data_IF_226754966216
#
_entry.id   IF_226754966216
#
_cell.length_a   1.000
_cell.length_b   1.000
_cell.length_c   1.000
_cell.angle_alpha   90.00
_cell.angle_beta   90.00
_cell.angle_gamma   90.00
#
_symmetry.space_group_name_H-M   'P 1'
#
loop_
_entity.id
_entity.type
_entity.pdbx_description
1 polymer ?
#
# COMPACT_ATOMS: atom_id res chain seq x y z
N UNK A 1 30.01 -14.53 6.84
CA UNK A 1 29.27 -14.54 8.14
C UNK A 1 27.95 -13.34 7.63
N UNK A 2 28.59 -12.43 6.16
CA UNK A 2 27.13 -11.85 5.44
C UNK A 2 26.32 -12.71 4.73
N UNK A 3 26.80 -13.73 4.10
CA UNK A 3 26.03 -14.86 2.93
C UNK A 3 24.87 -15.49 3.61
N UNK A 4 24.56 -15.56 4.73
CA UNK A 4 23.92 -15.92 5.37
C UNK A 4 22.78 -15.28 5.56
N UNK A 5 23.29 -14.23 6.13
CA UNK A 5 22.24 -13.23 6.16
C UNK A 5 21.42 -12.52 5.05
N UNK A 6 22.17 -12.55 3.94
CA UNK A 6 21.38 -12.33 2.62
C UNK A 6 20.86 -13.09 1.73
N UNK A 7 21.11 -14.66 2.40
CA UNK A 7 20.39 -15.44 1.90
C UNK A 7 18.79 -15.39 2.41
N UNK A 8 19.11 -15.25 3.87
CA UNK A 8 17.81 -14.87 5.05
C UNK A 8 16.77 -13.88 4.08
N UNK A 9 17.34 -12.92 3.87
CA UNK A 9 16.71 -11.72 3.60
C UNK A 9 16.55 -12.04 2.22
N UNK A 10 16.85 -12.72 2.01
CA UNK A 10 16.57 -13.46 0.06
C UNK A 10 15.34 -14.38 0.03
N UNK A 11 14.90 -14.82 1.15
CA UNK A 11 13.63 -15.93 1.59
C UNK A 11 12.75 -15.63 2.59
N UNK A 12 13.33 -14.70 3.21
CA UNK A 12 12.10 -13.75 3.71
C UNK A 12 11.44 -12.77 3.15
N UNK A 13 10.04 -13.01 3.36
CA UNK A 13 8.55 -12.35 3.00
C UNK A 13 9.50 -10.70 2.75
N UNK A 14 9.71 -10.63 1.44
CA UNK A 14 9.25 -8.62 1.37
C UNK A 14 7.93 -8.17 1.24
N UNK A 15 7.76 -7.18 2.30
CA UNK A 15 6.70 -6.86 1.99
C UNK A 15 6.47 -5.31 0.97
N UNK A 16 5.04 -5.37 0.38
CA UNK A 16 5.08 -4.40 -0.70
C UNK A 16 5.57 -2.58 0.00
N UNK A 17 6.22 -1.95 -0.86
CA UNK A 17 6.77 -0.72 -0.96
C UNK A 17 5.79 0.42 -2.00
N UNK A 18 5.13 1.19 -1.50
CA UNK A 18 4.24 2.32 -2.23
C UNK A 18 4.76 4.06 -2.04
N UNK A 19 4.08 4.42 -3.17
CA UNK A 19 4.35 5.73 -2.86
C UNK A 19 3.15 6.79 -3.58
N UNK A 20 2.95 7.53 -3.25
CA UNK A 20 2.14 8.69 -3.94
C UNK A 20 2.63 9.75 -4.85
N UNK A 21 2.78 8.68 -6.30
CA UNK A 21 3.48 9.45 -7.32
C UNK A 21 2.60 10.43 -8.00
N UNK A 22 1.28 10.19 -8.24
CA UNK A 22 0.21 11.31 -8.66
C UNK A 22 -1.29 10.90 -8.13
N UNK A 23 -1.15 11.63 -6.49
CA UNK A 23 -2.39 11.54 -5.87
C UNK A 23 -2.84 12.66 -6.01
N UNK A 24 -4.71 12.77 -5.94
CA UNK A 24 -4.92 13.89 -5.78
C UNK A 24 -4.72 14.55 -4.57
N UNK A 25 -5.08 16.37 -4.93
CA UNK A 25 -4.37 16.67 -3.58
C UNK A 25 -5.02 17.15 -2.32
N UNK A 26 -4.93 17.10 -1.15
CA UNK A 26 -5.38 17.07 -0.17
C UNK A 26 -6.17 18.00 0.17
N UNK A 27 -6.28 19.12 -0.44
CA UNK A 27 -7.22 20.07 0.28
C UNK A 27 -8.55 19.85 -1.00
N UNK A 28 -8.51 18.71 -1.44
CA UNK A 28 -9.74 18.31 -2.09
C UNK A 28 -10.33 17.07 -1.89
N UNK A 29 -9.14 16.49 -1.28
CA UNK A 29 -10.15 14.61 -0.56
C UNK A 29 -9.67 14.83 1.21
N UNK A 30 -9.49 13.76 1.57
CA UNK A 30 -9.49 13.31 3.01
C UNK A 30 -8.27 12.36 3.00
N UNK A 31 -7.54 12.70 3.93
CA UNK A 31 -6.79 11.30 4.78
C UNK A 31 -7.25 11.44 6.00
N UNK A 32 -7.78 10.00 6.01
CA UNK A 32 -8.14 8.88 7.46
C UNK A 32 -7.48 8.49 8.07
N UNK A 33 -7.29 8.40 9.83
CA UNK A 33 -6.69 7.83 10.48
C UNK A 33 -7.71 5.93 10.15
N UNK A 34 -6.82 5.00 9.75
CA UNK A 34 -7.43 3.80 10.46
C UNK A 34 -7.07 2.85 10.65
N UNK A 35 -7.52 2.39 11.79
CA UNK A 35 -7.15 1.63 12.89
C UNK A 35 -6.91 0.01 12.32
N UNK A 36 -5.57 -0.45 11.83
CA UNK A 36 -5.86 -1.92 11.22
C UNK A 36 -6.00 -3.22 12.27
N UNK A 37 -7.05 -4.27 12.06
CA UNK A 37 -6.58 -5.24 13.19
C UNK A 37 -6.12 -6.30 12.49
N UNK A 38 -4.86 -6.45 11.66
CA UNK A 38 -4.23 -7.27 10.92
C UNK A 38 -3.23 -6.79 10.60
N UNK A 39 -1.83 -7.47 10.22
CA UNK A 39 -1.05 -7.02 9.72
C UNK A 39 -1.36 -6.73 8.29
N UNK A 40 -0.59 -5.24 7.55
CA UNK A 40 -1.38 -5.20 6.46
C UNK A 40 0.15 -3.86 6.11
N UNK A 41 0.65 -3.98 4.33
CA UNK A 41 1.51 -3.95 3.82
C UNK A 41 1.11 -2.21 3.90
N UNK A 42 2.20 -1.84 3.58
CA UNK A 42 2.47 -0.19 2.73
C UNK A 42 1.51 -0.07 1.48
N UNK A 43 0.85 0.37 1.05
CA UNK A 43 -0.11 -0.03 -0.41
C UNK A 43 -1.28 -1.01 -0.37
N UNK A 44 -1.80 -1.34 0.72
CA UNK A 44 -2.95 -2.61 0.83
C UNK A 44 -3.97 -1.04 0.86
N UNK A 45 -5.38 -1.52 -0.11
CA UNK A 45 -6.15 -0.90 -0.37
C UNK A 45 -7.09 -1.04 0.57
N UNK A 46 -8.07 -0.45 1.84
CA UNK A 46 -9.17 -0.88 2.45
C UNK A 46 -10.49 0.41 2.10
N UNK A 47 -11.32 0.02 2.34
CA UNK A 47 -11.88 1.30 3.19
C UNK A 47 -11.96 1.65 4.75
N UNK A 48 -13.18 3.06 4.21
CA UNK A 48 -13.26 3.48 5.96
C UNK A 48 -14.59 2.49 6.42
N UNK A 49 -14.52 1.71 7.58
CA UNK A 49 -15.20 1.33 8.45
C UNK A 49 -15.72 1.96 9.58
N UNK A 50 -16.35 1.41 10.54
CA UNK A 50 -16.87 1.83 11.57
C UNK A 50 -15.79 3.32 12.66
N UNK A 51 -16.82 4.54 13.42
CA UNK A 51 -16.22 5.13 14.02
C UNK A 51 -15.81 4.84 15.25
N UNK A 52 -14.38 4.96 15.86
CA UNK A 52 -13.68 4.82 17.27
C UNK A 52 -13.95 5.53 17.90
N UNK A 53 -13.39 7.05 17.48
CA UNK A 53 -12.82 8.08 18.57
C UNK A 53 -12.47 8.86 17.52
N UNK A 54 -12.53 10.08 18.01
CA UNK A 54 -11.91 11.12 16.85
C UNK A 54 -11.15 11.26 15.96
N UNK A 55 -11.51 11.25 14.81
CA UNK A 55 -10.26 11.41 13.55
C UNK A 55 -9.96 10.14 13.80
N UNK A 56 -10.56 9.03 14.01
CA UNK A 56 -10.47 7.47 13.83
C UNK A 56 -11.37 6.23 13.50
N UNK A 57 -10.73 5.36 12.78
CA UNK A 57 -12.29 4.66 11.81
C UNK A 57 -11.09 3.43 11.85
N UNK A 58 -12.34 2.35 11.63
CA UNK A 58 -11.64 0.46 11.42
C UNK A 58 -11.62 0.76 10.16
N UNK A 59 -10.27 -0.37 10.08
CA UNK A 59 -10.79 -1.01 8.59
C UNK A 59 -11.36 -1.59 8.03
N UNK A 60 -12.01 -1.43 6.80
CA UNK A 60 -12.70 -2.94 6.08
C UNK A 60 -12.60 -3.23 4.74
N UNK A 61 -13.17 -4.62 4.27
CA UNK A 61 -12.82 -4.60 2.70
C UNK A 61 -13.29 -3.40 1.76
N UNK A 62 -12.45 -2.75 0.89
CA UNK A 62 -13.24 -2.07 -0.15
C UNK A 62 -13.77 -3.12 -1.27
N UNK A 63 -14.83 -1.87 -1.67
CA UNK A 63 -15.78 -2.95 -2.92
C UNK A 63 -15.59 -1.68 -3.93
N UNK A 64 -15.57 -2.03 -5.33
CA UNK A 64 -15.84 -1.32 -6.31
C UNK A 64 -14.59 -0.63 -7.19
N UNK A 65 -13.81 -0.93 -6.57
CA UNK A 65 -12.45 -0.69 -6.96
C UNK A 65 -12.00 -1.29 -8.49
N UNK A 66 -11.87 -0.47 -9.40
CA UNK A 66 -10.86 -0.60 -10.63
C UNK A 66 -9.67 -0.10 -10.66
N UNK A 67 -8.69 -0.27 -11.32
CA UNK A 67 -7.67 0.35 -11.91
C UNK A 67 -6.97 -0.28 -13.20
N UNK A 68 -5.79 -0.08 -13.45
CA UNK A 68 -5.12 -0.62 -14.53
C UNK A 68 -3.59 -0.38 -14.66
N UNK A 69 -2.73 -1.20 -14.72
CA UNK A 69 -1.10 -1.03 -14.12
C UNK A 69 -0.71 -0.90 -15.71
N UNK A 70 0.09 0.90 -15.49
CA UNK A 70 0.13 1.67 -16.52
C UNK A 70 1.65 1.12 -16.95
N UNK A 71 2.53 1.40 -16.27
CA UNK A 71 3.65 1.05 -16.25
C UNK A 71 5.33 0.34 -15.46
N UNK A 72 6.11 -0.06 -15.51
CA UNK A 72 7.21 -0.28 -15.05
C UNK A 72 7.84 0.59 -14.24
N UNK A 73 8.16 1.09 -13.28
CA UNK A 73 9.27 2.46 -12.82
C UNK A 73 10.38 2.12 -12.87
N UNK A 74 11.40 2.72 -12.74
CA UNK A 74 12.72 2.26 -12.81
C UNK A 74 13.41 1.30 -11.74
N UNK A 75 12.77 1.74 -10.14
CA UNK A 75 13.05 1.23 -9.32
C UNK A 75 12.70 0.01 -9.25
N UNK A 76 11.37 -0.92 -10.60
CA UNK A 76 11.28 -1.96 -10.65
C UNK A 76 9.96 -1.98 -9.58
N UNK A 77 8.72 -1.10 -9.18
CA UNK A 77 7.82 -0.77 -9.02
C UNK A 77 6.67 -0.80 -9.95
N UNK A 78 5.39 -0.50 -10.05
CA UNK A 78 4.29 -0.80 -11.12
C UNK A 78 3.44 0.68 -10.74
N UNK A 79 3.25 1.49 -11.44
CA UNK A 79 2.38 2.30 -11.69
C UNK A 79 0.69 1.63 -11.78
N UNK A 80 -0.07 1.89 -10.79
CA UNK A 80 -1.51 1.46 -11.21
C UNK A 80 -2.48 2.86 -11.08
N UNK A 81 -3.29 3.21 -12.37
CA UNK A 81 -3.92 4.13 -12.46
C UNK A 81 -5.67 3.91 -11.82
N UNK A 82 -5.67 4.32 -11.28
CA UNK A 82 -7.50 4.62 -11.01
C UNK A 82 -8.64 5.15 -12.02
N UNK A 83 -9.40 3.84 -12.32
CA UNK A 83 -10.20 3.98 -13.57
C UNK A 83 -11.59 3.84 -12.62
N UNK A 84 -11.87 3.45 -11.30
CA UNK A 84 -12.79 3.58 -10.46
C UNK A 84 -12.60 3.21 -9.08
N UNK A 85 -12.82 4.40 -8.57
CA UNK A 85 -11.98 4.35 -6.99
C UNK A 85 -12.86 3.42 -6.11
N UNK A 86 -14.37 3.37 -6.57
CA UNK A 86 -14.95 2.66 -5.36
C UNK A 86 -14.67 3.28 -3.66
N UNK A 87 -15.04 2.52 -2.88
CA UNK A 87 -14.72 3.11 -1.81
C UNK A 87 -13.53 3.51 -0.90
N UNK A 88 -12.32 2.92 -2.22
CA UNK A 88 -10.84 2.66 -1.61
C UNK A 88 -10.14 4.08 -1.32
N UNK A 89 -9.30 3.50 0.00
CA UNK A 89 -8.44 3.92 0.71
C UNK A 89 -7.08 3.31 0.57
N UNK A 90 -6.14 4.09 -0.03
CA UNK A 90 -4.39 3.44 -0.25
C UNK A 90 -3.96 3.82 1.40
N UNK A 91 -3.85 2.94 1.96
CA UNK A 91 -2.99 2.96 2.94
C UNK A 91 -1.37 3.11 2.96
N UNK A 92 -0.97 4.64 3.26
CA UNK A 92 0.45 5.05 2.93
C UNK A 92 1.03 5.74 4.24
N UNK A 93 1.96 4.86 5.07
CA UNK A 93 2.40 5.39 6.00
C UNK A 93 3.80 5.75 5.78
N UNK A 94 4.45 7.27 6.45
CA UNK A 94 5.93 7.56 6.36
C UNK A 94 6.69 6.69 7.19
N UNK A 95 7.68 5.48 6.86
CA UNK A 95 8.15 4.74 8.06
C UNK A 95 8.80 5.62 9.15
N UNK A 96 8.77 5.27 10.42
CA UNK A 96 9.38 6.32 11.67
C UNK A 96 10.45 5.90 11.27
N UNK A 97 11.79 6.54 11.65
CA UNK A 97 13.47 5.26 11.17
C UNK A 97 13.70 6.06 12.16
N UNK A 98 14.15 5.53 13.16
CA UNK A 98 15.14 5.78 14.66
C UNK A 98 16.51 6.12 14.19
N UNK A 99 17.00 6.73 15.01
CA UNK A 99 18.50 6.95 14.93
C UNK A 99 19.62 5.92 14.83
N UNK A 100 19.04 4.77 15.75
CA UNK A 100 19.61 3.48 16.32
C UNK A 100 19.53 2.32 14.92
N UNK A 101 18.82 2.52 14.34
CA UNK A 101 18.13 1.41 12.83
C UNK A 101 19.56 1.58 12.18
N UNK A 102 20.20 0.28 11.67
CA UNK A 102 20.89 -0.22 11.11
C UNK A 102 20.40 0.29 9.34
N UNK A 103 21.38 0.07 8.71
CA UNK A 103 20.81 0.58 7.32
C UNK A 103 20.46 -0.48 6.72
N UNK A 104 20.48 -1.73 7.49
CA UNK A 104 19.52 -2.70 6.73
C UNK A 104 18.13 -3.06 7.45
N UNK A 105 18.00 -2.38 8.76
CA UNK A 105 16.66 -1.86 9.01
C UNK A 105 15.84 -1.04 8.35
N UNK A 106 16.38 -0.20 7.76
CA UNK A 106 15.54 0.98 7.15
C UNK A 106 15.81 0.56 5.89
N UNK A 107 15.75 -0.19 5.19
CA UNK A 107 14.92 -0.73 3.73
C UNK A 107 13.90 -0.87 3.76
N UNK A 108 13.10 -0.52 2.81
CA UNK A 108 11.43 -0.03 3.03
C UNK A 108 10.83 -1.30 2.75
N UNK A 109 11.30 -2.15 1.85
CA UNK A 109 10.77 -4.21 2.01
C UNK A 109 10.89 -4.47 2.83
N UNK A 110 11.52 -4.11 4.25
CA UNK A 110 11.08 -4.60 5.56
C UNK A 110 10.21 -3.85 6.80
N UNK A 111 9.30 -3.06 5.92
CA UNK A 111 8.44 -2.00 6.60
C UNK A 111 6.96 -2.79 6.49
N UNK A 112 6.14 -2.80 7.26
CA UNK A 112 5.10 -3.05 7.63
C UNK A 112 4.22 -2.18 8.38
N UNK A 113 2.95 -2.62 8.62
CA UNK A 113 2.26 -1.88 9.72
C UNK A 113 1.58 -2.88 10.42
N UNK A 114 1.60 -3.29 11.75
CA UNK A 114 1.30 -4.51 12.37
C UNK A 114 0.36 -3.55 13.17
N UNK A 115 -0.30 -4.97 13.31
CA UNK A 115 -1.86 -4.87 13.83
C UNK A 115 -2.05 -4.04 15.60
N UNK A 116 -3.15 -3.21 15.27
CA UNK A 116 -3.54 -2.15 16.43
C UNK A 116 -3.10 -0.72 15.56
N UNK A 117 -2.11 -0.95 14.77
CA UNK A 117 -1.65 0.59 14.57
C UNK A 117 -2.58 1.55 13.45
N UNK A 118 -2.68 2.72 13.57
CA UNK A 118 -3.71 3.82 12.96
C UNK A 118 -2.73 4.13 11.81
N UNK A 119 -2.97 3.60 10.70
CA UNK A 119 -2.39 3.95 9.66
C UNK A 119 -2.91 5.58 8.74
N UNK A 120 -2.41 6.04 7.89
CA UNK A 120 -2.85 7.20 7.53
C UNK A 120 -3.56 6.31 5.88
N UNK A 121 -4.55 7.02 5.31
CA UNK A 121 -5.40 6.41 4.50
C UNK A 121 -5.66 7.70 3.52
N UNK A 122 -5.17 6.91 2.52
CA UNK A 122 -5.62 8.22 1.19
C UNK A 122 -6.89 8.09 0.57
N UNK A 123 -7.57 9.20 0.51
CA UNK A 123 -8.96 8.55 -0.70
C UNK A 123 -8.76 8.78 -1.88
N UNK A 124 -8.66 7.88 -2.98
CA UNK A 124 -8.49 7.50 -3.94
C UNK A 124 -9.67 7.91 -5.29
N UNK A 125 -9.26 8.95 -5.95
CA UNK A 125 -9.96 9.06 -7.12
C UNK A 125 -9.82 8.57 -8.94
N UNK A 126 -10.84 9.39 -9.72
CA UNK A 126 -10.47 8.40 -10.89
C UNK A 126 -8.86 9.74 -11.34
N UNK A 127 -8.45 8.67 -12.22
CA UNK A 127 -6.90 9.61 -12.90
C UNK A 127 -6.05 9.52 -11.81
N UNK A 128 -5.83 9.04 -10.64
CA UNK A 128 -4.89 8.83 -9.59
C UNK A 128 -4.17 7.95 -10.01
N UNK A 129 -3.08 7.99 -9.64
CA UNK A 129 -1.75 7.13 -10.16
C UNK A 129 -0.73 6.96 -8.79
N UNK A 130 -0.90 5.52 -8.19
CA UNK A 130 -0.06 5.35 -6.91
C UNK A 130 1.13 4.16 -7.71
N UNK A 131 2.02 4.52 -7.15
CA UNK A 131 2.89 3.59 -7.09
C UNK A 131 3.83 1.83 -6.21
N UNK A 132 3.74 0.75 -6.57
CA UNK A 132 3.60 -0.13 -5.44
C UNK A 132 4.51 -0.95 -6.15
N UNK A 133 5.05 -2.45 -5.48
CA UNK A 133 5.90 -3.12 -5.66
C UNK A 133 5.21 -4.57 -5.75
N UNK A 134 5.67 -5.40 -6.42
CA UNK A 134 5.49 -6.37 -7.03
C UNK A 134 4.47 -7.15 -6.01
N UNK A 135 4.92 -7.14 -4.89
CA UNK A 135 4.48 -8.01 -3.74
C UNK A 135 3.20 -7.39 -3.37
N UNK A 136 3.06 -6.34 -3.48
CA UNK A 136 1.54 -5.61 -3.00
C UNK A 136 0.59 -5.99 -4.50
N UNK A 137 0.63 -7.22 -5.36
CA UNK A 137 0.07 -7.26 -6.21
C UNK A 137 -0.65 -9.27 -5.51
N UNK A 138 -1.67 -9.83 -6.14
CA UNK A 138 -2.13 -11.18 -6.42
C UNK A 138 -2.18 -11.10 -7.61
N UNK A 139 -0.60 -12.10 -8.14
CA UNK A 139 -0.92 -11.77 -9.25
C UNK A 139 0.52 -11.63 -9.64
N UNK A 140 1.09 -11.82 -11.42
CA UNK A 140 2.33 -11.12 -11.72
C UNK A 140 1.52 -9.91 -12.52
N UNK A 141 2.01 -8.58 -12.07
CA UNK A 141 1.91 -7.20 -13.19
C UNK A 141 2.31 -7.00 -14.52
N UNK A 142 1.60 -6.86 -14.82
CA UNK A 142 1.87 -6.63 -16.50
C UNK A 142 1.67 -5.09 -16.90
N UNK A 143 2.20 -4.71 -17.67
CA UNK A 143 1.50 -3.64 -17.97
C UNK A 143 0.07 -3.61 -19.14
N UNK A 144 -0.65 -2.92 -19.00
CA UNK A 144 -2.16 -3.06 -19.50
C UNK A 144 -3.07 -3.80 -18.83
N UNK A 145 -2.69 -4.55 -17.67
CA UNK A 145 -3.46 -5.08 -16.93
C UNK A 145 -4.31 -5.01 -15.97
N UNK A 146 -5.57 -5.36 -16.06
CA UNK A 146 -6.80 -4.86 -14.78
C UNK A 146 -6.19 -4.89 -13.82
N UNK A 147 -6.51 -4.19 -12.87
CA UNK A 147 -6.23 -4.90 -11.09
C UNK A 147 -7.40 -4.27 -10.60
N UNK A 148 -8.12 -5.22 -9.59
CA UNK A 148 -9.54 -5.01 -8.59
C UNK A 148 -8.49 -4.95 -7.28
N UNK A 149 -9.42 -5.36 -6.31
CA UNK A 149 -9.37 -5.09 -4.72
C UNK A 149 -10.02 -6.30 -3.96
N UNK A 150 -8.70 -7.35 -3.64
CA UNK A 150 -10.35 -8.66 -2.49
C UNK A 150 -8.53 -8.77 -1.55
N UNK A 151 -9.66 -9.20 -0.72
CA UNK A 151 -8.52 -9.76 0.86
C UNK A 151 -7.25 -8.02 1.08
N UNK A 152 -7.80 -6.96 1.00
CA UNK A 152 -6.88 -5.87 0.98
C UNK A 152 -5.72 -5.64 -0.20
N UNK A 153 -5.54 -6.32 -0.97
CA UNK A 153 -4.40 -6.35 -2.02
C UNK A 153 -4.92 -6.31 -3.65
N UNK A 154 -4.05 -5.62 -4.17
CA UNK A 154 -4.48 -5.49 -5.63
C UNK A 154 -4.13 -6.89 -6.40
N UNK A 155 -5.23 -7.07 -6.66
CA UNK A 155 -5.33 -8.64 -7.66
C UNK A 155 -5.39 -8.47 -9.15
N UNK A 156 -4.75 -9.16 -9.94
CA UNK A 156 -4.65 -8.52 -11.61
C UNK A 156 -5.90 -9.70 -12.10
N UNK A 157 -6.45 -8.88 -12.67
CA UNK A 157 -7.49 -10.11 -13.38
C UNK A 157 -6.71 -10.51 -14.81
#
# INVERSE_FOLDING_TARGET
MASNFQKFMATAEKHAVAGSSKLKATIAGHIYNIQIEEDLDNGSIVAKGDYIKPETYKAKESTGFAGVVLDKAANGNWYVEVKTPGDALLLLQVPMLYEEYTTALKHESNFYNANGDIVRAYELYVGDVFEVSSEGFSGTPTKGATVTVADKKLTIG
#
